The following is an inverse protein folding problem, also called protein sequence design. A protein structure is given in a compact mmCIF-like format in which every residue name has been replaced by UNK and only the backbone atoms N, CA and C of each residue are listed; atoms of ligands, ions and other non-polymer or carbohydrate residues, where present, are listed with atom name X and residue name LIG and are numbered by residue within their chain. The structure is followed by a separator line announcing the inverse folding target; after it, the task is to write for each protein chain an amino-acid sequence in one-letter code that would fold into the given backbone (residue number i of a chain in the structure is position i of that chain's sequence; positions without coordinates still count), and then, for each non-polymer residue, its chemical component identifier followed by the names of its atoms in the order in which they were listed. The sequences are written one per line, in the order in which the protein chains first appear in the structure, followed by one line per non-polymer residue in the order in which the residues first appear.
data_IF_866294051569
#
_entry.id   IF_866294051569
#
_cell.length_a   1.000
_cell.length_b   1.000
_cell.length_c   1.000
_cell.angle_alpha   90.00
_cell.angle_beta   90.00
_cell.angle_gamma   90.00
#
_symmetry.space_group_name_H-M   'P 1'
#
loop_
_entity.id
_entity.type
_entity.pdbx_description
1 polymer ?
#
# COMPACT_ATOMS: atom_id res chain seq x y z
N UNK A 1 -13.21 -8.06 -7.34
CA UNK A 1 -12.24 -7.11 -7.00
C UNK A 1 -12.88 -5.19 -7.48
N UNK A 2 -12.02 -6.00 -8.99
CA UNK A 2 -12.44 -4.59 -9.56
C UNK A 2 -14.14 -4.04 -10.05
N UNK A 3 -15.02 -5.11 -9.65
CA UNK A 3 -16.65 -4.44 -9.74
C UNK A 3 -16.62 -4.08 -8.19
N UNK A 4 -16.38 -4.38 -7.15
CA UNK A 4 -16.52 -4.01 -5.86
C UNK A 4 -15.59 -2.73 -5.87
N UNK A 5 -14.51 -2.27 -6.07
CA UNK A 5 -14.22 -0.77 -6.56
C UNK A 5 -15.25 -0.10 -6.82
N UNK A 6 -15.46 -0.48 -8.56
CA UNK A 6 -16.94 0.04 -9.41
C UNK A 6 -18.00 0.45 -8.84
N UNK A 7 -18.43 -0.45 -8.10
CA UNK A 7 -19.59 -0.10 -6.60
C UNK A 7 -19.43 1.42 -5.93
N UNK A 8 -18.04 1.72 -6.03
CA UNK A 8 -17.55 2.47 -4.86
C UNK A 8 -17.89 3.97 -5.61
N UNK A 9 -17.76 3.61 -7.46
CA UNK A 9 -17.48 4.83 -8.35
C UNK A 9 -15.80 5.03 -8.19
N UNK A 10 -14.86 3.74 -8.41
CA UNK A 10 -13.70 3.67 -8.36
C UNK A 10 -13.35 3.09 -9.63
N UNK A 11 -13.04 3.70 -10.59
CA UNK A 11 -12.36 3.24 -11.84
C UNK A 11 -11.18 2.58 -11.64
N UNK A 12 -11.01 1.45 -12.31
CA UNK A 12 -9.43 0.90 -12.18
C UNK A 12 -9.02 -0.13 -13.31
N UNK A 13 -7.89 -0.17 -13.60
CA UNK A 13 -7.20 -0.74 -14.49
C UNK A 13 -6.59 -1.91 -14.09
N UNK A 14 -7.36 -3.01 -14.55
CA UNK A 14 -6.18 -4.68 -13.97
C UNK A 14 -5.64 -5.03 -15.21
N UNK A 15 -3.97 -5.43 -15.09
CA UNK A 15 -3.21 -5.79 -15.80
C UNK A 15 -2.75 -7.20 -15.32
N UNK A 16 -2.52 -7.70 -15.96
CA UNK A 16 -1.77 -9.37 -16.01
C UNK A 16 -0.37 -8.70 -16.49
N UNK A 17 0.74 -8.92 -15.66
CA UNK A 17 1.75 -9.01 -16.79
C UNK A 17 2.54 -10.21 -17.12
N UNK A 18 1.68 -11.21 -17.11
CA UNK A 18 2.27 -12.60 -17.73
C UNK A 18 3.58 -12.96 -16.92
N UNK A 19 3.91 -12.50 -17.28
CA UNK A 19 5.80 -12.51 -16.99
C UNK A 19 6.37 -10.79 -15.83
N UNK A 20 6.71 -11.20 -14.62
CA UNK A 20 7.34 -10.73 -13.25
C UNK A 20 8.18 -10.00 -13.18
N UNK A 21 9.52 -10.66 -14.25
CA UNK A 21 11.04 -9.88 -14.60
C UNK A 21 11.51 -9.78 -16.12
N UNK A 22 11.96 -9.37 -16.05
CA UNK A 22 11.96 -7.84 -15.92
C UNK A 22 11.19 -7.31 -15.96
N UNK A 23 10.76 -5.98 -14.90
CA UNK A 23 9.29 -5.20 -15.61
C UNK A 23 9.36 -4.85 -16.73
N UNK A 24 8.32 -5.13 -17.41
CA UNK A 24 7.65 -4.12 -17.95
C UNK A 24 7.50 -2.43 -18.10
N UNK A 25 8.38 -2.05 -19.05
CA UNK A 25 8.48 -0.32 -18.82
C UNK A 25 7.00 0.16 -18.98
N UNK A 26 6.24 -0.58 -19.63
CA UNK A 26 4.49 0.15 -20.00
C UNK A 26 4.38 0.03 -18.75
N UNK A 27 4.72 -0.93 -17.79
CA UNK A 27 3.07 -0.85 -16.68
C UNK A 27 4.43 0.87 -15.71
N UNK A 28 5.46 0.74 -15.68
CA UNK A 28 6.36 1.74 -15.39
C UNK A 28 5.55 3.44 -15.51
N UNK A 29 5.26 3.39 -17.31
CA UNK A 29 4.41 4.32 -17.52
C UNK A 29 3.18 4.31 -17.37
N UNK A 30 2.51 3.82 -17.56
CA UNK A 30 0.98 3.39 -17.11
C UNK A 30 0.54 3.85 -15.49
N UNK A 31 1.78 3.68 -14.65
CA UNK A 31 1.56 4.18 -13.16
C UNK A 31 1.57 5.98 -13.25
N UNK A 32 2.49 5.95 -14.37
CA UNK A 32 1.81 7.60 -13.74
C UNK A 32 0.37 8.82 -14.30
N UNK A 33 -0.06 7.67 -15.06
CA UNK A 33 -1.60 8.18 -15.44
C UNK A 33 -2.92 7.51 -14.29
N UNK A 34 -2.15 7.19 -12.96
CA UNK A 34 -2.86 6.42 -11.88
C UNK A 34 -2.80 7.06 -10.75
N UNK A 35 -3.70 7.46 -9.61
CA UNK A 35 -3.56 7.41 -8.52
C UNK A 35 -2.78 6.89 -7.14
N UNK A 36 -3.12 5.59 -7.62
CA UNK A 36 -2.63 4.92 -6.50
C UNK A 36 -2.36 3.06 -7.41
N UNK A 37 -1.43 2.66 -7.17
CA UNK A 37 -0.49 1.55 -8.17
C UNK A 37 -0.93 0.37 -6.74
N UNK A 38 -1.39 -0.88 -7.31
CA UNK A 38 -1.74 -2.11 -6.24
C UNK A 38 -1.09 -3.30 -6.80
N UNK A 39 -0.34 -3.59 -6.35
CA UNK A 39 0.14 -5.24 -7.01
C UNK A 39 -0.67 -6.39 -5.50
N UNK A 40 -1.25 -7.52 -6.23
CA UNK A 40 -1.46 -8.52 -5.78
C UNK A 40 -0.63 -9.75 -6.09
N UNK A 41 0.07 -10.70 -5.48
CA UNK A 41 0.41 -11.58 -5.56
C UNK A 41 -0.01 -12.49 -4.04
N UNK A 42 -0.18 -13.99 -4.92
CA UNK A 42 0.01 -14.85 -3.69
C UNK A 42 1.53 -15.52 -3.35
N UNK A 43 2.18 -14.63 -3.17
CA UNK A 43 3.92 -14.58 -2.83
C UNK A 43 4.13 -13.68 -1.81
N UNK A 44 5.70 -13.59 -1.22
CA UNK A 44 5.92 -12.32 -0.23
C UNK A 44 5.45 -11.15 -0.84
N UNK A 45 4.61 -10.33 0.30
CA UNK A 45 4.14 -8.84 0.17
C UNK A 45 5.97 -8.47 0.22
N UNK A 46 7.25 -8.64 1.22
CA UNK A 46 7.97 -7.71 0.81
C UNK A 46 9.30 -8.61 0.43
N UNK A 47 10.07 -8.00 -0.59
CA UNK A 47 10.75 -8.88 -1.42
C UNK A 47 10.57 -9.64 -2.70
N UNK A 48 9.09 -9.43 -2.90
CA UNK A 48 8.26 -10.43 -3.73
C UNK A 48 7.96 -8.81 -4.95
N UNK A 49 7.24 -9.39 -6.18
CA UNK A 49 6.98 -8.56 -7.23
C UNK A 49 6.49 -7.15 -7.29
N UNK A 50 5.98 -6.80 -5.91
CA UNK A 50 5.37 -5.56 -5.54
C UNK A 50 6.28 -4.45 -4.89
N UNK A 51 8.01 -5.57 -4.59
CA UNK A 51 8.95 -4.68 -3.87
C UNK A 51 9.51 -4.21 -5.18
N UNK A 52 9.53 -5.02 -6.40
CA UNK A 52 10.52 -4.74 -7.57
C UNK A 52 10.16 -3.15 -8.53
N UNK A 53 8.69 -3.79 -8.26
CA UNK A 53 7.86 -2.52 -9.23
C UNK A 53 8.28 -1.37 -8.49
N UNK A 54 7.95 -1.06 -7.01
CA UNK A 54 8.29 0.03 -6.06
C UNK A 54 9.73 0.52 -6.52
N UNK A 55 10.76 -0.37 -6.74
CA UNK A 55 12.45 -0.42 -6.71
C UNK A 55 12.15 0.78 -8.56
N UNK A 56 11.55 -0.17 -9.47
CA UNK A 56 11.33 0.48 -10.92
C UNK A 56 10.40 1.83 -10.91
N UNK A 57 9.71 2.08 -9.94
CA UNK A 57 8.80 3.53 -10.10
C UNK A 57 9.67 4.89 -9.40
N UNK A 58 10.78 4.42 -8.08
CA UNK A 58 11.47 5.25 -7.82
C UNK A 58 12.78 5.86 -8.61
N UNK A 59 13.04 4.51 -9.70
CA UNK A 59 13.98 4.77 -10.50
C UNK A 59 14.15 5.48 -11.32
N UNK A 60 12.60 5.75 -11.91
CA UNK A 60 12.11 6.76 -13.06
C UNK A 60 11.46 7.63 -12.75
N UNK A 61 11.73 7.95 -11.18
CA UNK A 61 11.16 9.29 -10.47
C UNK A 61 9.33 9.39 -10.78
N UNK A 62 8.50 8.37 -10.57
CA UNK A 62 7.25 8.50 -10.70
C UNK A 62 6.99 8.03 -9.55
N UNK A 63 6.26 9.28 -8.51
CA UNK A 63 5.62 9.17 -7.13
C UNK A 63 4.02 8.77 -6.99
N UNK A 64 4.00 8.18 -7.84
CA UNK A 64 2.63 7.25 -7.66
C UNK A 64 2.31 6.63 -6.61
N UNK A 65 1.84 6.61 -5.87
CA UNK A 65 1.21 5.78 -4.84
C UNK A 65 1.11 4.01 -5.21
N UNK A 66 1.78 3.06 -4.25
CA UNK A 66 1.88 1.86 -4.51
C UNK A 66 1.95 1.64 -3.36
N UNK A 67 0.63 0.29 -3.54
CA UNK A 67 0.31 -0.53 -2.32
C UNK A 67 0.66 -2.15 -2.71
N UNK A 68 1.53 -2.71 -1.66
CA UNK A 68 1.81 -4.42 -2.42
C UNK A 68 0.98 -5.34 -0.74
N UNK A 69 -0.16 -5.89 -2.27
CA UNK A 69 -0.85 -6.85 -1.36
C UNK A 69 0.05 -8.18 -1.76
N UNK A 70 -0.17 -8.85 -0.44
CA UNK A 70 0.99 -10.34 -0.12
C UNK A 70 1.10 -10.81 0.75
N UNK A 71 1.61 -12.01 1.16
CA UNK A 71 1.75 -12.96 2.58
C UNK A 71 2.64 -12.29 3.33
N UNK A 72 2.85 -12.37 4.21
CA UNK A 72 4.19 -11.71 5.52
C UNK A 72 4.91 -12.15 5.34
N UNK A 73 6.37 -11.98 5.57
CA UNK A 73 7.89 -12.65 5.76
C UNK A 73 7.57 -13.34 6.83
N UNK A 74 6.77 -14.61 7.36
CA UNK A 74 6.66 -14.72 8.61
C UNK A 74 6.18 -16.27 8.52
N UNK A 75 5.80 -17.46 9.57
CA UNK A 75 5.84 -18.51 9.22
C UNK A 75 4.31 -18.26 10.03
N UNK A 76 3.73 -18.98 8.86
CA UNK A 76 2.18 -19.25 9.04
C UNK A 76 1.48 -20.05 10.13
N UNK A 77 0.62 -19.81 11.07
CA UNK A 77 0.22 -21.44 11.46
C UNK A 77 -0.76 -22.08 10.60
N UNK A 78 -0.34 -22.79 10.61
CA UNK A 78 -1.53 -24.16 9.87
C UNK A 78 -3.03 -24.28 9.96
N UNK A 79 -3.75 -23.89 8.63
CA UNK A 79 -5.49 -23.97 8.98
C UNK A 79 -5.56 -23.81 7.21
N UNK A 80 -6.74 -23.84 7.20
CA UNK A 80 -7.15 -23.90 5.34
C UNK A 80 -6.91 -22.33 4.77
N UNK A 81 -6.59 -22.87 3.48
CA UNK A 81 -5.86 -22.02 2.65
C UNK A 81 -7.31 -20.23 2.58
N UNK A 82 -8.31 -20.75 2.68
CA UNK A 82 -9.10 -19.36 3.15
C UNK A 82 -9.22 -18.90 4.34
N UNK A 83 -9.02 -19.70 5.38
CA UNK A 83 -8.86 -18.97 6.84
C UNK A 83 -7.61 -18.39 7.07
N UNK A 84 -6.47 -18.84 5.93
CA UNK A 84 -5.34 -18.03 5.83
C UNK A 84 -5.44 -16.76 5.16
N UNK A 85 -6.00 -17.00 4.38
CA UNK A 85 -6.28 -15.45 3.22
C UNK A 85 -7.42 -14.42 3.89
N UNK A 86 -8.14 -15.05 4.81
CA UNK A 86 -9.29 -13.93 5.45
C UNK A 86 -8.31 -13.72 6.60
N UNK A 87 -7.54 -14.31 7.63
CA UNK A 87 -6.60 -13.64 8.39
C UNK A 87 -5.66 -12.60 8.15
N UNK A 88 -5.42 -12.91 6.85
CA UNK A 88 -4.20 -11.93 6.40
C UNK A 88 -5.05 -10.92 5.58
N UNK A 89 -6.16 -10.63 5.39
CA UNK A 89 -6.82 -9.81 4.93
C UNK A 89 -7.02 -9.62 3.31
N UNK A 90 -6.35 -10.80 2.41
CA UNK A 90 -6.23 -11.17 1.44
C UNK A 90 -7.05 -11.51 0.32
N UNK A 91 -8.26 -11.41 1.21
CA UNK A 91 -9.82 -11.40 0.05
C UNK A 91 -9.80 -10.31 -0.78
N UNK A 92 -10.23 -10.74 -1.78
CA UNK A 92 -11.22 -9.92 -2.67
C UNK A 92 -11.90 -8.60 -2.08
N UNK A 93 -13.10 -9.08 -0.85
CA UNK A 93 -13.58 -8.01 -0.25
C UNK A 93 -12.69 -6.71 0.58
N UNK A 94 -11.59 -7.71 1.76
CA UNK A 94 -11.03 -6.53 2.14
C UNK A 94 -9.90 -5.76 1.89
N UNK A 95 -9.41 -6.87 0.70
CA UNK A 95 -8.43 -5.87 -0.14
C UNK A 95 -8.95 -4.58 -0.62
N UNK A 96 -10.39 -4.48 -1.50
CA UNK A 96 -10.99 -3.19 -1.98
C UNK A 96 -11.15 -2.56 -0.85
N UNK A 97 -11.82 -2.94 0.19
CA UNK A 97 -11.84 -1.49 1.08
C UNK A 97 -10.94 -1.29 1.68
N UNK A 98 -9.78 -1.62 1.76
CA UNK A 98 -8.35 -1.02 1.89
C UNK A 98 -8.22 -0.31 0.86
N UNK A 99 -8.31 -0.50 -0.53
CA UNK A 99 -8.06 0.15 -1.60
C UNK A 99 -8.97 1.77 -1.76
N UNK A 100 -10.46 1.56 -1.28
CA UNK A 100 -11.01 2.35 -1.24
C UNK A 100 -10.88 3.20 0.27
N UNK A 101 -9.97 2.83 1.39
CA UNK A 101 -9.72 3.83 2.18
C UNK A 101 -8.44 4.61 1.84
N UNK A 102 -7.83 4.22 0.92
CA UNK A 102 -6.67 4.78 0.54
C UNK A 102 -6.92 5.77 -0.47
N UNK A 103 -8.12 5.45 -1.34
CA UNK A 103 -8.47 6.21 -2.46
C UNK A 103 -9.54 7.52 -1.25
N UNK A 104 -9.70 7.41 -0.92
CA UNK A 104 -11.02 8.39 -0.07
C UNK A 104 -9.90 9.07 0.95
N UNK A 105 -8.64 9.09 0.78
CA UNK A 105 -7.75 9.80 1.74
C UNK A 105 -7.55 9.36 3.40
N UNK A 106 -8.24 8.45 3.60
CA UNK A 106 -8.45 7.83 5.28
C UNK A 106 -7.48 6.82 5.82
N UNK A 107 -6.62 6.89 4.62
CA UNK A 107 -5.32 5.60 5.00
C UNK A 107 -3.62 6.91 4.55
N UNK A 108 -3.64 7.61 5.22
CA UNK A 108 -2.74 8.80 4.87
C UNK A 108 -1.78 8.49 6.01
N UNK A 109 -0.26 8.45 5.27
CA UNK A 109 0.98 8.23 6.02
C UNK A 109 1.33 9.36 6.88
N UNK A 110 1.26 9.88 8.06
CA UNK A 110 1.52 10.86 8.53
C UNK A 110 2.98 10.73 8.64
N UNK A 111 3.27 11.98 8.83
CA UNK A 111 5.08 12.17 8.28
C UNK A 111 5.15 12.38 10.21
N UNK A 112 6.62 11.90 10.68
CA UNK A 112 6.81 12.23 11.90
C UNK A 112 6.98 13.73 11.77
N UNK A 113 6.26 14.07 13.30
CA UNK A 113 6.67 15.37 13.56
C UNK A 113 8.19 15.81 13.90
N UNK A 114 8.57 17.15 13.48
CA UNK A 114 9.75 17.70 13.74
C UNK A 114 10.01 17.35 15.19
N UNK A 115 9.92 16.97 16.29
CA UNK A 115 11.02 17.47 17.13
C UNK A 115 12.05 18.74 17.65
N UNK A 116 11.30 19.51 17.41
CA UNK A 116 12.03 21.19 17.66
C UNK A 116 13.17 21.03 19.10
N UNK A 117 14.43 20.04 18.89
CA UNK A 117 15.36 20.14 19.80
C UNK A 117 15.72 21.17 20.38
N UNK A 118 14.82 22.76 20.39
CA UNK A 118 15.33 23.83 20.42
C UNK A 118 14.49 24.63 21.71
N UNK A 119 13.55 23.74 21.65
CA UNK A 119 12.37 24.02 22.40
C UNK A 119 12.54 24.18 24.05
N UNK A 120 12.80 25.28 25.07
CA UNK A 120 13.28 25.12 25.69
C UNK A 120 11.58 24.65 26.65
N UNK A 121 11.69 24.18 28.11
CA UNK A 121 10.60 23.52 28.35
C UNK A 121 10.08 25.47 29.25
N UNK A 122 8.96 25.86 28.52
CA UNK A 122 8.35 26.68 29.30
C UNK A 122 7.68 26.03 30.49
N UNK A 123 8.43 26.84 31.85
CA UNK A 123 8.58 27.02 32.83
C UNK A 123 7.31 27.83 33.33
N UNK A 124 6.30 27.26 33.43
CA UNK A 124 5.03 27.74 33.77
C UNK A 124 4.71 28.00 35.70
N UNK A 125 5.28 29.05 35.07
CA UNK A 125 5.12 30.16 36.71
C UNK A 125 3.43 29.73 37.19
N UNK A 126 3.68 28.91 38.15
CA UNK A 126 2.57 28.63 38.71
C UNK A 126 2.30 30.11 39.79
N UNK A 127 1.34 31.23 39.49
CA UNK A 127 0.70 32.62 39.97
C UNK A 127 0.03 31.84 41.28
N UNK A 128 0.60 31.70 42.70
CA UNK A 128 0.55 31.29 43.70
C UNK A 128 -1.25 30.51 44.21
N UNK A 129 -1.41 28.92 44.48
CA UNK A 129 -1.97 28.89 46.01
C UNK A 129 -1.43 27.68 46.48
#
# INVERSE_FOLDING_TARGET
MAGLLASQGIGATVVDPRWILPINKDLVEMSKDHRLVVTIEDGLKTGGFGSRVRQELRANEVDTALSEVGVPAEFLEHAERSEILERLGLTAKSIARDIVAQVLGSKVPHAKAFEDENAQPQLTQDPLL
#
